data_IF_240670062726
#
_entry.id   IF_240670062726
#
_cell.length_a   1.000
_cell.length_b   1.000
_cell.length_c   1.000
_cell.angle_alpha   90.00
_cell.angle_beta   90.00
_cell.angle_gamma   90.00
#
_symmetry.space_group_name_H-M   'P 1'
#
loop_
_entity.id
_entity.type
_entity.pdbx_description
1 polymer ?
#
# COMPACT_ATOMS: atom_id res chain seq x y z
N UNK A 1 -7.84 -12.00 37.83
CA UNK A 1 -6.83 -10.94 36.92
C UNK A 1 -7.30 -10.73 35.96
N UNK A 2 -7.69 -9.59 35.50
CA UNK A 2 -7.61 -8.94 34.53
C UNK A 2 -6.23 -8.27 33.59
N UNK A 3 -5.92 -9.33 32.79
CA UNK A 3 -4.73 -8.47 31.79
C UNK A 3 -5.39 -7.75 30.89
N UNK A 4 -4.58 -6.51 31.23
CA UNK A 4 -5.11 -5.10 31.25
C UNK A 4 -4.07 -5.37 29.31
N UNK A 5 -4.91 -6.08 28.75
CA UNK A 5 -4.89 -6.41 27.39
C UNK A 5 -4.08 -4.95 26.71
N UNK A 6 -4.27 -3.89 27.12
CA UNK A 6 -3.98 -2.82 26.70
C UNK A 6 -2.44 -2.25 26.80
N UNK A 7 -2.04 -2.95 28.14
CA UNK A 7 -0.76 -2.70 28.44
C UNK A 7 0.41 -3.97 27.31
N UNK A 8 0.06 -4.84 26.90
CA UNK A 8 0.79 -5.94 26.42
C UNK A 8 0.99 -5.06 24.94
N UNK A 9 0.01 -4.23 24.28
CA UNK A 9 0.18 -3.90 23.07
C UNK A 9 1.42 -2.23 23.31
N UNK A 10 1.64 -2.05 24.59
CA UNK A 10 2.64 -0.66 24.42
C UNK A 10 4.27 -0.98 25.08
N UNK A 11 5.43 -1.16 24.15
CA UNK A 11 6.65 -0.86 24.10
C UNK A 11 7.23 -1.30 22.77
N UNK A 12 6.97 -2.26 22.26
CA UNK A 12 7.52 -2.79 20.78
C UNK A 12 6.80 -3.54 19.73
N UNK A 13 5.53 -3.12 19.61
CA UNK A 13 4.65 -3.41 18.30
C UNK A 13 3.25 -2.57 18.49
N UNK A 14 3.65 -1.28 18.35
CA UNK A 14 2.36 -0.13 17.54
C UNK A 14 2.30 -0.82 16.07
N UNK A 15 1.32 -1.04 15.25
CA UNK A 15 1.21 -1.06 14.02
C UNK A 15 1.49 -0.21 13.26
N UNK A 16 2.19 0.82 12.49
CA UNK A 16 1.73 2.03 12.25
C UNK A 16 0.66 2.03 10.96
N UNK A 17 -0.38 2.45 11.01
CA UNK A 17 -1.14 2.60 10.18
C UNK A 17 -1.40 3.92 9.07
N UNK A 18 -0.73 3.00 7.62
CA UNK A 18 -0.53 3.70 6.98
C UNK A 18 -1.28 3.63 5.53
N UNK A 19 -1.34 4.04 4.50
CA UNK A 19 -1.76 3.86 3.08
C UNK A 19 -0.74 3.04 1.95
N UNK A 20 -1.24 2.35 1.44
CA UNK A 20 -0.51 1.93 0.13
C UNK A 20 -1.34 2.39 -1.30
N UNK A 21 -0.75 2.89 -1.90
CA UNK A 21 -1.62 3.40 -3.39
C UNK A 21 -0.56 3.08 -4.63
N UNK A 22 -1.74 2.95 -5.89
CA UNK A 22 -1.07 2.93 -7.09
C UNK A 22 -1.42 4.07 -8.09
N UNK A 23 -0.32 5.00 -8.23
CA UNK A 23 -0.56 5.77 -9.33
C UNK A 23 -0.24 5.37 -10.46
N UNK A 24 -1.44 5.72 -11.15
CA UNK A 24 -1.05 5.67 -12.87
C UNK A 24 -1.06 6.64 -13.83
N UNK A 25 -0.52 6.87 -14.96
CA UNK A 25 -0.48 7.95 -15.94
C UNK A 25 -1.43 7.58 -17.09
N UNK A 26 -2.31 8.79 -17.11
CA UNK A 26 -3.40 8.40 -18.17
C UNK A 26 -2.79 8.50 -19.41
N UNK A 27 -1.89 8.87 -20.27
CA UNK A 27 -1.39 8.82 -21.05
C UNK A 27 -0.44 7.43 -21.41
N UNK A 28 -0.32 6.82 -20.19
CA UNK A 28 0.49 5.49 -20.48
C UNK A 28 -0.08 4.23 -19.47
N UNK A 29 -0.50 3.38 -20.35
CA UNK A 29 -0.98 2.27 -20.15
C UNK A 29 0.00 1.05 -19.63
N UNK A 30 -0.79 0.36 -18.49
CA UNK A 30 0.30 -0.68 -17.55
C UNK A 30 1.50 -0.10 -16.75
N UNK A 31 1.73 1.26 -16.96
CA UNK A 31 2.93 1.70 -15.58
C UNK A 31 2.31 2.21 -14.36
N UNK A 32 2.32 1.79 -13.86
CA UNK A 32 1.73 2.06 -12.34
C UNK A 32 3.35 1.93 -11.17
N UNK A 33 3.20 3.54 -10.62
CA UNK A 33 3.68 3.47 -9.10
C UNK A 33 3.44 2.87 -8.00
N UNK A 34 3.85 2.40 -7.49
CA UNK A 34 3.60 1.22 -5.89
C UNK A 34 4.08 2.12 -5.04
N UNK A 35 3.36 2.53 -3.98
CA UNK A 35 4.22 3.50 -3.34
C UNK A 35 3.16 2.99 -1.55
N UNK A 36 3.89 3.42 -0.46
CA UNK A 36 3.22 3.97 0.82
C UNK A 36 3.30 5.45 1.23
N UNK A 37 2.72 5.50 1.74
CA UNK A 37 2.67 6.97 3.04
C UNK A 37 1.58 6.78 4.39
N UNK A 38 2.19 7.60 5.10
CA UNK A 38 1.79 7.69 6.31
C UNK A 38 0.86 8.76 6.69
N UNK A 39 0.47 9.31 5.56
CA UNK A 39 0.03 10.76 5.50
C UNK A 39 -1.07 10.50 4.16
N UNK A 40 -1.76 11.44 3.70
CA UNK A 40 -2.71 11.59 2.40
C UNK A 40 -1.85 11.48 1.60
N UNK A 41 -2.46 10.56 0.53
CA UNK A 41 -1.81 10.22 -0.98
C UNK A 41 -1.97 11.04 -1.82
N UNK A 42 -3.08 12.06 -1.82
CA UNK A 42 -3.31 12.70 -2.51
C UNK A 42 -1.68 13.86 -2.59
N UNK A 43 -1.57 14.52 -1.36
CA UNK A 43 0.13 15.13 -1.30
C UNK A 43 1.35 14.63 -1.99
N UNK A 44 1.42 13.26 -1.96
CA UNK A 44 2.41 12.14 -2.18
C UNK A 44 2.35 12.34 -4.24
N UNK A 45 1.06 12.75 -4.20
CA UNK A 45 0.72 12.71 -6.09
C UNK A 45 1.05 13.83 -6.24
N UNK A 46 0.61 14.89 -5.87
CA UNK A 46 0.78 16.18 -5.86
C UNK A 46 2.37 16.68 -6.15
N UNK A 47 3.36 16.05 -5.10
CA UNK A 47 4.70 16.21 -5.42
C UNK A 47 5.24 15.43 -6.66
N UNK A 48 4.50 14.47 -7.05
CA UNK A 48 5.43 13.57 -7.80
C UNK A 48 4.55 14.33 -9.03
N UNK A 49 3.33 14.60 -9.79
CA UNK A 49 3.47 15.40 -10.65
C UNK A 49 4.15 16.72 -11.25
N UNK A 50 4.41 16.98 -9.72
CA UNK A 50 5.42 18.31 -10.51
C UNK A 50 6.67 17.51 -11.11
N UNK A 51 7.43 16.95 -11.10
CA UNK A 51 8.42 16.10 -12.19
C UNK A 51 8.14 15.09 -12.72
N UNK A 52 6.64 14.92 -12.75
CA UNK A 52 5.80 13.91 -14.22
C UNK A 52 5.21 14.61 -15.40
N UNK A 53 5.79 14.99 -16.53
CA UNK A 53 5.18 15.62 -17.68
C UNK A 53 3.56 14.81 -18.31
N UNK A 54 3.20 13.64 -17.35
CA UNK A 54 2.27 13.09 -17.64
C UNK A 54 1.42 12.96 -16.18
N UNK A 55 -0.10 13.45 -17.26
CA UNK A 55 -1.56 13.67 -16.32
C UNK A 55 -1.61 12.35 -15.11
N UNK A 56 -1.03 12.08 -13.71
CA UNK A 56 -1.43 11.27 -12.85
C UNK A 56 -2.26 11.21 -12.29
N UNK A 57 -2.80 10.14 -11.68
CA UNK A 57 -3.94 9.82 -11.31
C UNK A 57 -3.97 8.46 -10.02
N UNK A 58 -4.82 8.36 -9.03
CA UNK A 58 -4.64 7.77 -8.09
C UNK A 58 -5.70 6.54 -8.31
N UNK A 59 -4.93 4.90 -9.02
CA UNK A 59 -5.63 3.77 -9.84
C UNK A 59 -6.47 3.19 -8.45
N UNK A 60 -5.81 3.33 -7.25
CA UNK A 60 -6.42 2.12 -6.11
C UNK A 60 -5.40 3.00 -4.79
N UNK A 61 -6.37 3.38 -3.67
CA UNK A 61 -5.22 3.34 -2.46
C UNK A 61 -6.08 2.68 -1.32
N UNK A 62 -5.75 2.14 -0.52
CA UNK A 62 -6.10 1.60 0.99
C UNK A 62 -5.41 1.24 2.10
N UNK A 63 -5.85 1.72 3.32
CA UNK A 63 -5.21 1.68 4.79
C UNK A 63 -4.95 0.42 4.55
N UNK A 64 -3.81 0.37 5.41
CA UNK A 64 -3.30 -1.07 5.81
C UNK A 64 -1.99 -0.81 7.37
N UNK A 65 -2.21 -2.08 7.78
CA UNK A 65 -1.23 -1.76 8.99
C UNK A 65 0.00 -2.21 8.57
N UNK A 66 0.96 -1.73 8.76
CA UNK A 66 2.61 -1.69 8.28
C UNK A 66 2.97 -1.46 7.03
N UNK A 67 2.50 -0.43 6.48
CA UNK A 67 2.60 0.22 5.03
C UNK A 67 4.24 -0.87 4.71
N UNK A 68 5.05 -0.56 5.04
CA UNK A 68 6.34 -0.38 4.44
C UNK A 68 7.21 -2.00 4.65
N UNK A 69 6.11 -3.08 5.27
CA UNK A 69 6.47 -4.40 5.42
C UNK A 69 5.31 -4.64 4.25
N UNK A 70 4.22 -4.39 3.74
CA UNK A 70 3.19 -4.84 2.93
C UNK A 70 3.56 -3.92 1.40
N UNK A 71 4.15 -3.16 1.31
CA UNK A 71 4.48 -2.78 0.21
C UNK A 71 5.65 -3.45 -0.15
N UNK A 72 7.28 -3.80 0.62
CA UNK A 72 7.94 -4.54 0.72
C UNK A 72 7.80 -6.08 -0.27
N UNK A 73 6.86 -6.20 0.08
CA UNK A 73 6.35 -8.01 -0.06
C UNK A 73 5.40 -7.26 -1.19
N UNK A 74 5.09 -6.12 -1.46
CA UNK A 74 4.03 -6.38 -3.10
C UNK A 74 5.01 -6.50 -4.18
N UNK A 75 6.30 -5.75 -4.04
CA UNK A 75 7.50 -4.59 -4.55
C UNK A 75 8.38 -6.05 -5.08
N UNK A 76 8.29 -7.04 -4.12
CA UNK A 76 8.97 -8.53 -4.15
C UNK A 76 8.40 -9.33 -5.14
N UNK A 77 7.04 -9.39 -4.68
CA UNK A 77 6.33 -10.56 -5.68
C UNK A 77 6.52 -9.91 -7.51
N UNK A 78 6.31 -8.29 -7.44
CA UNK A 78 6.62 -7.55 -8.70
C UNK A 78 7.86 -7.29 -8.90
N UNK A 79 8.70 -7.95 -8.64
CA UNK A 79 10.35 -7.77 -8.95
C UNK A 79 10.35 -7.43 -10.45
N UNK A 80 9.85 -8.63 -11.35
CA UNK A 80 10.03 -9.13 -12.87
C UNK A 80 9.52 -7.65 -13.12
N UNK A 81 8.26 -7.33 -13.10
CA UNK A 81 7.95 -6.03 -13.55
C UNK A 81 8.53 -4.71 -13.52
N UNK A 82 9.24 -4.57 -12.58
CA UNK A 82 9.88 -3.26 -11.83
C UNK A 82 10.96 -2.89 -12.96
N UNK A 83 10.19 -1.54 -13.27
CA UNK A 83 10.95 -0.59 -14.25
C UNK A 83 12.11 0.35 -13.78
N UNK A 84 11.83 1.23 -12.94
CA UNK A 84 12.79 1.71 -12.28
C UNK A 84 12.11 1.98 -10.72
N UNK A 85 13.00 2.47 -9.74
CA UNK A 85 12.46 2.71 -8.31
C UNK A 85 11.23 1.73 -8.28
N UNK A 86 10.42 2.45 -7.81
CA UNK A 86 9.09 2.25 -7.45
C UNK A 86 8.18 2.20 -8.68
N UNK A 87 8.48 2.00 -10.12
CA UNK A 87 7.45 2.09 -10.97
C UNK A 87 7.54 0.64 -11.73
N UNK A 88 6.49 -0.05 -11.90
CA UNK A 88 6.69 -0.92 -12.64
C UNK A 88 5.44 -1.02 -13.48
N UNK A 89 5.67 -1.70 -14.85
CA UNK A 89 5.38 -2.67 -16.21
C UNK A 89 4.58 -3.47 -15.82
N UNK A 90 2.91 -4.10 -15.76
CA UNK A 90 2.76 -4.78 -15.45
C UNK A 90 2.17 -5.36 -16.46
N UNK A 91 2.60 -5.41 -17.88
CA UNK A 91 2.57 -6.03 -19.14
C UNK A 91 3.12 -6.91 -18.67
N UNK A 92 4.58 -6.86 -18.26
CA UNK A 92 5.70 -7.76 -18.39
C UNK A 92 5.04 -8.90 -17.34
N UNK A 93 3.81 -8.90 -16.33
CA UNK A 93 3.65 -10.15 -15.85
C UNK A 93 3.52 -11.47 -16.32
N UNK A 94 1.93 -11.26 -16.96
CA UNK A 94 1.15 -11.77 -17.95
C UNK A 94 0.54 -10.54 -19.07
N UNK A 95 0.55 -11.94 -19.72
CA UNK A 95 -0.71 -10.82 -20.76
C UNK A 95 -2.15 -10.99 -20.11
N UNK A 96 -2.82 -9.68 -20.08
CA UNK A 96 -4.03 -9.61 -19.31
C UNK A 96 -3.54 -9.57 -17.50
N UNK A 97 -3.13 -9.30 -17.15
CA UNK A 97 -2.88 -8.82 -15.93
C UNK A 97 -2.85 -7.50 -15.62
N UNK A 98 -3.93 -7.23 -15.17
CA UNK A 98 -4.79 -5.68 -14.66
C UNK A 98 -3.85 -4.83 -13.48
N UNK A 99 -4.17 -4.10 -13.21
CA UNK A 99 -4.30 -3.72 -11.70
C UNK A 99 -4.72 -4.50 -10.51
N UNK A 100 -6.29 -5.13 -10.77
CA UNK A 100 -6.78 -5.82 -10.47
C UNK A 100 -6.26 -7.03 -9.75
N UNK A 101 -5.02 -7.91 -10.18
CA UNK A 101 -4.19 -8.70 -9.46
C UNK A 101 -2.98 -7.77 -8.37
N UNK A 102 -2.94 -6.66 -8.53
CA UNK A 102 -2.05 -6.40 -7.81
C UNK A 102 -3.24 -5.67 -6.17
N UNK A 103 -4.33 -5.45 -6.59
CA UNK A 103 -4.74 -4.97 -5.86
C UNK A 103 -5.39 -6.17 -5.03
N UNK A 104 -5.76 -7.35 -5.31
CA UNK A 104 -5.84 -8.54 -4.53
C UNK A 104 -4.69 -9.35 -3.75
N UNK A 105 -3.53 -8.99 -4.17
CA UNK A 105 -2.18 -8.75 -3.76
C UNK A 105 -2.29 -8.00 -1.90
N UNK A 106 -2.93 -6.90 -2.64
CA UNK A 106 -2.85 -5.69 -1.44
C UNK A 106 -3.82 -6.59 -0.15
N UNK A 107 -5.07 -6.55 -0.82
CA UNK A 107 -5.95 -7.27 0.14
C UNK A 107 -5.80 -8.38 0.77
N UNK A 108 -5.01 -9.31 -0.07
CA UNK A 108 -4.43 -10.38 0.65
C UNK A 108 -3.68 -10.11 2.08
N UNK A 109 -2.78 -9.47 1.68
CA UNK A 109 -2.32 -8.79 3.13
C UNK A 109 -2.65 -8.28 3.56
N UNK A 110 -4.04 -7.33 3.66
CA UNK A 110 -4.73 -6.54 3.85
C UNK A 110 -5.34 -7.82 5.16
N UNK A 111 -6.14 -9.10 4.64
CA UNK A 111 -7.03 -9.98 5.36
C UNK A 111 -5.74 -10.92 6.05
N UNK A 112 -4.90 -10.75 6.44
CA UNK A 112 -4.25 -11.43 7.89
C UNK A 112 -4.24 -10.08 8.75
N UNK A 113 -4.86 -9.41 9.20
CA UNK A 113 -5.30 -8.29 10.10
C UNK A 113 -6.68 -7.63 10.44
N UNK A 114 -7.04 -7.82 11.33
CA UNK A 114 -8.34 -6.47 11.95
C UNK A 114 -8.07 -5.41 12.14
N UNK A 115 -8.97 -4.77 11.11
CA UNK A 115 -8.66 -3.15 11.79
C UNK A 115 -9.59 -2.63 12.92
N UNK A 116 -9.46 -2.26 13.84
CA UNK A 116 -10.27 -1.31 14.56
C UNK A 116 -9.81 -0.19 15.28
N UNK A 117 -11.04 0.68 15.35
CA UNK A 117 -10.83 1.73 16.04
C UNK A 117 -10.33 2.10 17.72
N UNK A 118 -9.65 2.58 18.30
CA UNK A 118 -9.30 3.04 19.71
C UNK A 118 -8.90 4.22 19.52
N UNK A 119 -9.65 5.30 20.31
CA UNK A 119 -9.29 6.86 20.81
C UNK A 119 -9.36 7.39 19.72
N UNK A 120 -10.04 7.30 18.45
CA UNK A 120 -9.78 8.28 17.46
C UNK A 120 -8.74 7.55 16.03
N UNK A 121 -8.11 6.71 16.61
CA UNK A 121 -7.04 5.92 15.83
C UNK A 121 -7.03 4.83 15.19
N UNK A 122 -6.65 4.23 13.90
CA UNK A 122 -6.63 3.34 13.75
C UNK A 122 -5.68 2.03 14.16
N UNK A 123 -6.17 0.78 14.70
CA UNK A 123 -5.37 0.14 15.02
C UNK A 123 -5.46 -1.29 14.30
N UNK A 124 -4.41 -2.01 14.31
CA UNK A 124 -4.59 -3.68 13.72
C UNK A 124 -4.41 -4.67 14.60
N UNK A 125 -4.87 -5.77 14.47
CA UNK A 125 -4.86 -6.95 14.69
C UNK A 125 -4.93 -8.11 14.20
N UNK A 126 -3.36 -8.99 14.23
CA UNK A 126 -3.44 -9.47 13.49
C UNK A 126 -4.04 -10.92 13.77
N UNK A 127 -4.65 -11.57 12.70
CA UNK A 127 -5.29 -12.73 12.95
C UNK A 127 -4.68 -14.01 13.90
N UNK A 128 -4.86 -14.80 14.52
CA UNK A 128 -4.57 -16.14 14.78
C UNK A 128 -3.83 -17.04 13.60
#
# INVERSE_FOLDING_TARGET
MTINYVSMINKKNRSSVGSIYIIGMREVNNIYKIGMTDNFVEDRMSDLQVGNPFELYIAYQTKVPYPQATEKEIHSALAKCRLKGEWFDLSLYKPGIEIDSVIDLINIDKKKYKMVQYNGKWIAQKFK
#
